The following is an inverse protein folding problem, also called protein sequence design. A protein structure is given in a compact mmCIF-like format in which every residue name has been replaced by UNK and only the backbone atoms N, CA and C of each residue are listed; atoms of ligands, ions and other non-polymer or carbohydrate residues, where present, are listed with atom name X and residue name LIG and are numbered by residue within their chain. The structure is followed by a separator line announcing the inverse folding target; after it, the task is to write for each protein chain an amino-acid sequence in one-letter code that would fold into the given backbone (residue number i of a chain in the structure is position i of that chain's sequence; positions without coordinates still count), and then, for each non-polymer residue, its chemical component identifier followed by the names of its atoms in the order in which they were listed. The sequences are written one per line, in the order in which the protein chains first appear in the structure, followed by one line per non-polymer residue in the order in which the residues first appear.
data_IF_049602533099
#
_entry.id   IF_049602533099
#
_cell.length_a   1.000
_cell.length_b   1.000
_cell.length_c   1.000
_cell.angle_alpha   90.00
_cell.angle_beta   90.00
_cell.angle_gamma   90.00
#
_symmetry.space_group_name_H-M   'P 1'
#
loop_
_entity.id
_entity.type
_entity.pdbx_description
1 polymer ?
#
# COMPACT_ATOMS: atom_id res chain seq x y z
N UNK A 1 16.19 -6.71 56.85
CA UNK A 1 15.28 -6.34 56.50
C UNK A 1 14.52 -7.36 57.13
N UNK A 2 13.97 -7.31 58.57
CA UNK A 2 13.92 -8.82 59.48
C UNK A 2 12.04 -8.48 59.39
N UNK A 3 11.38 -9.40 59.35
CA UNK A 3 10.01 -9.23 59.37
C UNK A 3 8.96 -8.77 60.25
N UNK A 4 9.94 -8.17 61.23
CA UNK A 4 9.29 -7.27 62.14
C UNK A 4 8.72 -5.70 61.59
N UNK A 5 9.73 -5.42 60.67
CA UNK A 5 9.26 -4.01 60.24
C UNK A 5 7.85 -3.70 59.23
N UNK A 6 7.08 -5.36 59.14
CA UNK A 6 5.93 -5.36 58.09
C UNK A 6 4.15 -4.95 59.16
N UNK A 7 4.72 -5.14 60.30
CA UNK A 7 3.58 -5.30 61.47
C UNK A 7 3.18 -3.64 61.57
N UNK A 8 4.09 -2.99 61.74
CA UNK A 8 3.89 -1.36 62.01
C UNK A 8 3.14 -0.40 61.28
N UNK A 9 3.48 -0.49 59.70
CA UNK A 9 3.02 0.14 58.67
C UNK A 9 1.47 0.69 58.85
N UNK A 10 1.09 1.45 59.38
CA UNK A 10 -0.18 2.14 59.44
C UNK A 10 -0.76 2.09 57.71
N UNK A 11 -1.61 1.40 57.30
CA UNK A 11 -1.92 1.64 56.03
C UNK A 11 -3.09 2.87 56.20
N UNK A 12 -2.73 3.73 55.44
CA UNK A 12 -3.66 4.92 54.90
C UNK A 12 -5.19 4.99 54.40
N UNK A 13 -5.94 5.25 54.09
CA UNK A 13 -7.44 5.20 53.63
C UNK A 13 -7.08 5.43 52.46
N UNK A 14 -7.14 4.85 51.08
CA UNK A 14 -7.68 5.57 50.05
C UNK A 14 -8.33 6.68 49.84
N UNK A 15 -8.61 7.56 50.92
CA UNK A 15 -8.97 8.67 50.18
C UNK A 15 -7.92 10.10 50.34
N UNK A 16 -6.89 9.95 50.68
CA UNK A 16 -5.53 10.74 50.56
C UNK A 16 -4.52 10.44 49.66
N UNK A 17 -5.26 9.53 48.88
CA UNK A 17 -3.89 9.98 47.13
C UNK A 17 -3.48 10.93 46.79
N UNK A 18 -2.33 11.60 47.08
CA UNK A 18 -1.66 12.48 46.43
C UNK A 18 -1.75 11.90 45.02
N UNK A 19 -1.91 13.42 44.30
CA UNK A 19 -2.52 13.50 43.05
C UNK A 19 -1.20 13.40 42.76
N UNK A 20 0.03 14.70 43.21
CA UNK A 20 1.13 14.61 42.41
C UNK A 20 2.46 13.44 42.71
N UNK A 21 1.69 12.42 42.88
CA UNK A 21 2.90 11.78 43.69
C UNK A 21 3.19 11.10 41.74
N UNK A 22 4.51 11.22 41.50
CA UNK A 22 5.16 10.77 40.19
C UNK A 22 4.47 9.19 39.98
N UNK A 23 4.08 8.12 40.83
CA UNK A 23 3.94 6.79 40.69
C UNK A 23 2.15 7.22 40.09
N UNK A 24 1.67 7.39 40.75
CA UNK A 24 0.20 7.68 40.88
C UNK A 24 -0.18 8.32 39.52
N UNK A 25 0.53 9.74 39.13
CA UNK A 25 0.74 10.59 38.15
C UNK A 25 1.00 9.77 36.57
N UNK A 26 1.90 8.17 36.65
CA UNK A 26 2.56 8.03 35.94
C UNK A 26 1.25 6.41 35.50
N UNK A 27 0.64 5.88 36.36
CA UNK A 27 -0.71 5.16 36.11
C UNK A 27 -1.70 5.67 35.95
N UNK A 28 -1.90 7.02 35.89
CA UNK A 28 -2.92 7.95 35.23
C UNK A 28 -2.59 8.09 33.94
N UNK A 29 -1.31 8.33 33.27
CA UNK A 29 -1.21 8.07 32.18
C UNK A 29 -1.43 6.88 31.02
N UNK A 30 -1.09 5.70 31.67
CA UNK A 30 -1.33 4.14 31.50
C UNK A 30 -2.88 3.81 31.14
N UNK A 31 -3.84 4.29 32.09
CA UNK A 31 -5.37 4.43 31.51
C UNK A 31 -6.03 5.17 30.70
N UNK A 32 -5.08 6.13 30.34
CA UNK A 32 -5.73 6.85 29.09
C UNK A 32 -6.03 6.26 27.60
N UNK A 33 -7.58 6.08 27.25
CA UNK A 33 -7.50 5.03 25.98
C UNK A 33 -6.99 5.43 25.45
N UNK A 34 -6.54 5.01 24.26
CA UNK A 34 -5.73 5.39 23.18
C UNK A 34 -6.43 6.17 22.20
N UNK A 35 -5.96 7.66 22.36
CA UNK A 35 -6.38 8.60 21.55
C UNK A 35 -6.05 8.40 19.95
N UNK A 36 -5.89 7.54 19.43
CA UNK A 36 -4.85 7.17 18.30
C UNK A 36 -6.66 7.20 17.19
N UNK A 37 -6.97 6.17 17.73
CA UNK A 37 -8.61 6.10 16.58
C UNK A 37 -9.13 7.27 16.56
N UNK A 38 -9.74 8.19 17.16
CA UNK A 38 -10.05 9.58 17.19
C UNK A 38 -9.29 10.64 16.61
N UNK A 39 -8.11 9.97 16.82
CA UNK A 39 -6.89 11.56 16.02
C UNK A 39 -6.83 10.61 14.44
N UNK A 40 -6.87 9.32 14.32
CA UNK A 40 -7.00 9.07 12.71
C UNK A 40 -8.51 8.99 11.81
N UNK A 41 -9.61 9.53 12.76
CA UNK A 41 -10.95 9.61 12.40
C UNK A 41 -11.13 11.01 12.07
N UNK A 42 -10.65 11.75 12.75
CA UNK A 42 -10.48 13.34 12.71
C UNK A 42 -9.45 13.70 11.69
N UNK A 43 -8.26 13.45 11.68
CA UNK A 43 -7.30 13.20 10.57
C UNK A 43 -7.73 13.12 9.07
N UNK A 44 -8.60 11.80 8.78
CA UNK A 44 -9.82 11.49 7.63
C UNK A 44 -10.86 12.59 7.60
N UNK A 45 -11.59 13.19 8.30
CA UNK A 45 -12.53 14.19 8.76
C UNK A 45 -11.69 15.32 7.96
N UNK A 46 -10.85 15.96 8.37
CA UNK A 46 -10.23 17.15 7.97
C UNK A 46 -9.82 16.91 6.90
N UNK A 47 -9.11 15.80 6.11
CA UNK A 47 -9.01 15.53 4.59
C UNK A 47 -10.22 15.81 3.76
N UNK A 48 -11.06 15.09 4.15
CA UNK A 48 -12.23 15.40 3.54
C UNK A 48 -13.06 16.79 3.69
N UNK A 49 -13.03 17.75 4.74
CA UNK A 49 -13.00 19.50 5.08
C UNK A 49 -11.73 19.71 3.73
N UNK A 50 -10.89 19.25 3.90
CA UNK A 50 -9.80 19.89 2.77
C UNK A 50 -10.56 19.72 1.33
N UNK A 51 -11.08 18.91 0.97
CA UNK A 51 -12.07 18.69 -0.54
C UNK A 51 -12.94 19.98 -1.11
N UNK A 52 -13.22 21.09 0.02
CA UNK A 52 -14.26 22.30 0.05
C UNK A 52 -13.28 23.65 -0.45
N UNK A 53 -12.13 23.38 -0.22
CA UNK A 53 -10.77 24.64 -0.21
C UNK A 53 -10.23 24.33 -1.70
N UNK A 54 -10.29 23.92 -2.20
CA UNK A 54 -9.92 23.39 -3.67
C UNK A 54 -9.78 24.64 -4.74
N UNK A 55 -8.61 25.06 -4.93
CA UNK A 55 -8.82 26.19 -6.14
C UNK A 55 -8.68 25.54 -7.61
N UNK A 56 -8.90 26.23 -8.40
CA UNK A 56 -8.78 26.03 -9.79
C UNK A 56 -7.95 24.85 -10.20
N UNK A 57 -6.73 25.40 -9.88
CA UNK A 57 -5.47 24.25 -10.33
C UNK A 57 -5.33 22.96 -9.73
N UNK A 58 -5.99 23.10 -8.69
CA UNK A 58 -6.70 21.39 -8.08
C UNK A 58 -7.55 20.63 -8.72
N UNK A 59 -8.41 21.37 -9.11
CA UNK A 59 -9.34 20.77 -10.09
C UNK A 59 -9.03 20.60 -11.30
N UNK A 60 -8.32 21.13 -11.96
CA UNK A 60 -7.85 20.99 -13.37
C UNK A 60 -6.32 20.06 -13.05
N UNK A 61 -5.67 19.63 -12.02
CA UNK A 61 -4.74 18.60 -11.54
C UNK A 61 -5.55 17.48 -11.32
N UNK A 62 -6.69 17.73 -11.38
CA UNK A 62 -7.42 16.24 -10.86
C UNK A 62 -7.72 15.68 -11.73
N UNK A 63 -8.52 16.69 -12.26
CA UNK A 63 -9.34 16.41 -14.08
C UNK A 63 -7.95 15.57 -14.92
N UNK A 64 -6.56 16.14 -14.86
CA UNK A 64 -5.44 15.89 -15.64
C UNK A 64 -5.15 14.59 -15.31
N UNK A 65 -5.30 14.14 -14.23
CA UNK A 65 -4.69 12.80 -13.16
C UNK A 65 -6.51 11.21 -13.82
N UNK A 66 -6.95 12.24 -13.58
CA UNK A 66 -7.94 11.31 -13.93
C UNK A 66 -8.11 11.22 -15.25
N UNK A 67 -8.55 11.94 -16.31
CA UNK A 67 -7.93 11.31 -17.49
C UNK A 67 -6.83 10.71 -17.94
N UNK A 68 -6.05 10.56 -17.43
CA UNK A 68 -4.46 9.87 -17.58
C UNK A 68 -4.97 8.55 -17.26
N UNK A 69 -5.57 8.52 -15.97
CA UNK A 69 -6.09 6.81 -15.65
C UNK A 69 -7.07 5.79 -15.99
N UNK A 70 -8.01 7.14 -16.40
CA UNK A 70 -9.20 6.36 -17.63
C UNK A 70 -8.35 6.12 -18.80
N UNK A 71 -7.61 6.79 -19.33
CA UNK A 71 -7.18 6.68 -20.59
C UNK A 71 -6.49 5.50 -20.66
N UNK A 72 -5.64 5.16 -19.74
CA UNK A 72 -4.85 4.02 -19.70
C UNK A 72 -5.72 2.61 -19.41
N UNK A 73 -7.11 2.96 -18.66
CA UNK A 73 -7.48 2.04 -18.22
C UNK A 73 -8.52 1.57 -19.82
N UNK A 74 -9.20 2.34 -20.14
CA UNK A 74 -9.99 2.28 -21.25
C UNK A 74 -8.65 1.52 -22.68
N UNK A 75 -7.40 1.79 -23.03
CA UNK A 75 -6.33 1.34 -23.60
C UNK A 75 -5.90 -0.40 -23.10
N UNK A 76 -6.58 -0.65 -22.04
CA UNK A 76 -6.06 -1.89 -21.74
C UNK A 76 -7.28 -3.04 -21.31
N UNK A 77 -8.47 -2.85 -22.64
CA UNK A 77 -9.54 -3.85 -23.18
C UNK A 77 -10.28 -4.28 -21.87
N UNK A 78 -11.19 -2.61 -21.16
CA UNK A 78 -12.23 -3.11 -19.64
C UNK A 78 -12.62 -4.39 -19.80
N UNK A 79 -13.31 -5.09 -21.15
CA UNK A 79 -14.08 -5.93 -21.38
C UNK A 79 -13.48 -7.22 -20.55
N UNK A 80 -11.79 -7.41 -20.99
CA UNK A 80 -10.83 -8.58 -21.07
C UNK A 80 -11.07 -8.21 -19.59
N UNK A 81 -10.32 -7.30 -18.63
CA UNK A 81 -10.32 -7.25 -17.13
C UNK A 81 -11.14 -7.39 -16.69
N UNK A 82 -12.12 -7.54 -16.84
CA UNK A 82 -13.26 -7.03 -15.97
C UNK A 82 -14.01 -8.45 -16.31
N UNK A 83 -13.60 -9.99 -17.23
CA UNK A 83 -14.17 -10.93 -17.24
C UNK A 83 -13.33 -12.09 -15.77
N UNK A 84 -14.32 -13.13 -16.23
CA UNK A 84 -13.59 -14.13 -14.94
C UNK A 84 -12.69 -15.03 -15.79
N UNK A 85 -12.65 -14.88 -17.15
CA UNK A 85 -11.38 -15.29 -17.42
C UNK A 85 -9.74 -15.31 -16.30
N UNK A 86 -8.85 -16.72 -16.80
CA UNK A 86 -7.83 -16.06 -16.27
C UNK A 86 -6.77 -15.28 -17.32
N UNK A 87 -5.90 -14.51 -17.26
CA UNK A 87 -5.11 -13.78 -17.92
C UNK A 87 -3.99 -15.05 -18.62
N UNK A 88 -3.41 -14.42 -19.92
CA UNK A 88 -2.97 -14.96 -20.63
C UNK A 88 -2.20 -14.04 -21.23
N UNK A 89 -0.92 -14.59 -22.11
CA UNK A 89 0.32 -14.15 -22.61
C UNK A 89 1.51 -13.86 -22.00
N UNK A 90 2.48 -14.02 -22.65
CA UNK A 90 3.77 -14.01 -22.12
C UNK A 90 4.05 -15.02 -21.04
N UNK A 91 4.62 -14.66 -19.71
CA UNK A 91 4.80 -15.44 -18.68
C UNK A 91 3.48 -15.38 -17.92
N UNK A 92 2.17 -14.46 -17.94
CA UNK A 92 1.22 -14.05 -17.20
C UNK A 92 0.40 -15.43 -17.14
N UNK A 93 0.40 -16.35 -17.85
CA UNK A 93 -0.06 -17.80 -17.62
C UNK A 93 0.58 -18.76 -16.79
N UNK A 94 1.81 -18.71 -16.57
CA UNK A 94 2.80 -19.53 -15.54
C UNK A 94 2.10 -18.84 -14.24
N UNK A 95 1.89 -17.35 -13.93
CA UNK A 95 1.61 -16.75 -13.05
C UNK A 95 0.44 -17.10 -12.51
N UNK A 96 -0.28 -17.66 -12.98
CA UNK A 96 -1.39 -18.13 -12.40
C UNK A 96 -2.11 -19.12 -11.13
N UNK A 97 -0.77 -20.34 -11.26
CA UNK A 97 -0.49 -21.31 -10.65
C UNK A 97 0.06 -20.55 -9.08
N UNK A 98 0.70 -19.67 -8.97
CA UNK A 98 0.76 -19.06 -7.71
C UNK A 98 0.11 -18.55 -6.70
N UNK A 99 -1.24 -17.87 -6.85
CA UNK A 99 -1.51 -17.05 -6.36
C UNK A 99 -2.76 -18.23 -5.54
N UNK A 100 -3.36 -18.88 -6.72
CA UNK A 100 -3.88 -20.11 -6.31
C UNK A 100 -3.78 -21.23 -5.24
N UNK A 101 -2.01 -21.32 -5.56
CA UNK A 101 -1.51 -22.27 -4.32
C UNK A 101 -1.34 -21.55 -3.19
N UNK A 102 -0.74 -20.51 -3.25
CA UNK A 102 -0.87 -19.70 -1.78
C UNK A 102 -2.44 -19.96 -1.51
N UNK A 103 -3.44 -19.68 -2.32
CA UNK A 103 -4.77 -19.57 -1.42
C UNK A 103 -5.38 -20.80 -0.71
N UNK A 104 -5.45 -22.15 -1.51
CA UNK A 104 -5.40 -23.34 -1.16
C UNK A 104 -4.25 -23.94 0.03
N UNK A 105 -3.27 -24.24 -0.51
CA UNK A 105 -2.34 -25.16 0.87
C UNK A 105 -1.51 -23.73 2.03
N UNK A 106 -0.86 -23.02 1.11
CA UNK A 106 -0.22 -21.93 2.46
C UNK A 106 -0.77 -20.79 3.30
N UNK A 107 -1.88 -20.24 2.91
CA UNK A 107 -2.85 -19.73 3.78
C UNK A 107 -3.78 -20.14 4.58
N UNK A 108 -3.93 -21.64 4.36
CA UNK A 108 -4.83 -22.14 5.47
C UNK A 108 -3.85 -22.56 6.54
N UNK A 109 -2.53 -22.83 6.57
CA UNK A 109 -1.22 -23.16 7.04
C UNK A 109 -0.92 -21.90 7.61
N UNK A 110 -1.80 -20.65 7.54
CA UNK A 110 -0.67 -19.55 8.09
C UNK A 110 0.40 -19.09 7.43
N UNK A 111 0.62 -19.78 6.69
CA UNK A 111 2.25 -19.15 5.73
C UNK A 111 1.81 -18.57 3.99
N UNK A 112 2.99 -17.86 4.47
CA UNK A 112 3.21 -17.04 2.54
C UNK A 112 4.32 -18.25 1.67
N UNK A 113 5.29 -18.61 2.28
CA UNK A 113 6.05 -19.16 1.45
C UNK A 113 5.88 -21.17 1.81
N UNK A 114 6.55 -22.33 1.15
CA UNK A 114 6.32 -23.20 1.39
C UNK A 114 7.22 -23.96 0.02
N UNK A 115 7.31 -25.57 0.67
CA UNK A 115 7.44 -26.65 -0.17
C UNK A 115 6.30 -27.11 -1.12
N UNK A 116 5.90 -27.02 -2.86
CA UNK A 116 5.15 -27.61 -3.13
C UNK A 116 5.54 -28.87 -4.03
N UNK A 117 4.70 -30.23 -4.12
CA UNK A 117 5.37 -30.88 -4.83
C UNK A 117 4.86 -31.43 -5.73
N UNK A 118 4.51 -29.96 -6.46
CA UNK A 118 4.40 -29.85 -8.16
C UNK A 118 5.55 -29.61 -9.32
N UNK A 119 5.41 -30.30 -10.40
CA UNK A 119 6.23 -30.21 -11.03
C UNK A 119 7.73 -31.22 -10.21
N UNK A 120 8.33 -31.99 -11.49
CA UNK A 120 9.56 -32.55 -10.99
C UNK A 120 10.17 -33.28 -9.73
N UNK A 121 9.68 -33.39 -8.43
CA UNK A 121 9.73 -33.28 -7.44
C UNK A 121 10.16 -32.34 -6.22
N UNK A 122 9.34 -31.39 -6.98
CA UNK A 122 8.98 -29.97 -6.09
C UNK A 122 10.05 -29.10 -6.07
N UNK A 123 8.99 -27.92 -5.40
CA UNK A 123 10.31 -26.77 -5.43
C UNK A 123 10.09 -25.70 -4.44
N UNK A 124 10.71 -24.90 -3.81
CA UNK A 124 10.46 -23.27 -2.77
C UNK A 124 9.16 -22.73 -3.24
N UNK A 125 8.12 -22.96 -3.32
CA UNK A 125 7.18 -21.93 -4.03
C UNK A 125 7.12 -20.44 -2.57
N UNK A 126 7.47 -19.50 -3.56
CA UNK A 126 7.28 -18.08 -3.10
C UNK A 126 8.69 -17.52 -2.24
N UNK A 127 9.87 -18.53 -2.25
CA UNK A 127 11.15 -18.17 -1.46
C UNK A 127 12.04 -17.31 -2.32
N UNK A 128 11.41 -16.65 -4.14
CA UNK A 128 12.41 -15.82 -4.56
C UNK A 128 11.57 -14.98 -5.51
N UNK A 129 10.57 -15.02 -5.29
CA UNK A 129 9.17 -14.20 -6.08
C UNK A 129 9.00 -13.54 -4.87
N UNK A 130 8.73 -11.66 -5.40
CA UNK A 130 7.82 -10.93 -4.51
C UNK A 130 6.66 -11.98 -3.96
N UNK A 131 6.44 -11.69 -3.27
CA UNK A 131 4.83 -12.30 -1.98
C UNK A 131 3.80 -11.37 -2.33
N UNK A 132 4.04 -10.03 -2.43
CA UNK A 132 2.74 -9.39 -2.25
C UNK A 132 2.09 -9.45 -3.24
N UNK A 133 2.10 -9.09 -4.68
CA UNK A 133 1.14 -8.86 -5.68
C UNK A 133 0.53 -10.50 -5.24
N UNK A 134 0.64 -11.57 -5.39
CA UNK A 134 0.40 -12.95 -5.35
C UNK A 134 -0.65 -13.31 -3.88
N UNK A 135 -0.03 -12.44 -2.85
CA UNK A 135 -0.90 -12.57 -2.31
C UNK A 135 -2.12 -11.55 -1.67
N UNK A 136 -2.14 -10.45 -2.48
CA UNK A 136 -3.40 -9.58 -2.87
C UNK A 136 -3.92 -10.00 -4.24
N UNK A 137 -3.50 -11.29 -4.64
CA UNK A 137 -4.34 -11.65 -5.74
C UNK A 137 -5.16 -13.00 -4.86
N UNK A 138 -4.56 -13.50 -4.30
CA UNK A 138 -5.09 -14.67 -3.36
C UNK A 138 -6.00 -14.36 -2.39
N UNK A 139 -5.76 -12.95 -1.72
CA UNK A 139 -7.33 -12.36 -0.28
C UNK A 139 -8.19 -12.14 -1.86
N UNK A 140 -7.88 -11.49 -2.45
CA UNK A 140 -9.12 -10.71 -3.09
C UNK A 140 -9.64 -11.58 -4.20
N UNK A 141 -9.03 -12.95 -4.06
CA UNK A 141 -9.91 -14.13 -4.87
C UNK A 141 -10.94 -14.59 -4.21
N UNK A 142 -10.74 -14.64 -2.37
CA UNK A 142 -12.30 -15.08 -1.87
C UNK A 142 -13.20 -14.23 -2.19
N UNK A 143 -13.47 -13.52 -2.43
CA UNK A 143 -14.81 -12.17 -2.68
C UNK A 143 -14.97 -12.24 -4.19
N UNK A 144 -13.81 -12.18 -4.77
CA UNK A 144 -14.26 -12.34 -6.67
C UNK A 144 -13.58 -13.16 -7.33
N UNK A 145 -14.02 -14.02 -8.54
CA UNK A 145 -13.81 -14.81 -9.79
C UNK A 145 -12.16 -14.39 -9.97
N UNK A 146 -11.79 -15.77 -9.56
CA UNK A 146 -9.69 -15.57 -9.13
C UNK A 146 -9.45 -14.96 -10.70
N UNK A 147 -9.91 -15.10 -11.85
CA UNK A 147 -9.48 -14.36 -13.25
C UNK A 147 -9.47 -12.69 -13.07
N UNK A 148 -10.80 -12.09 -12.65
CA UNK A 148 -11.03 -11.54 -12.28
C UNK A 148 -10.22 -10.92 -11.14
N UNK A 149 -9.98 -11.38 -10.16
CA UNK A 149 -8.77 -10.66 -9.02
C UNK A 149 -7.52 -10.25 -9.30
N UNK A 150 -6.84 -11.42 -10.36
CA UNK A 150 -5.79 -11.36 -11.24
C UNK A 150 -5.42 -10.34 -11.42
N UNK A 151 -6.15 -9.70 -12.77
CA UNK A 151 -5.85 -9.16 -13.48
C UNK A 151 -6.39 -7.43 -12.95
N UNK A 152 -7.16 -7.79 -12.16
CA UNK A 152 -7.10 -5.79 -11.33
C UNK A 152 -5.57 -6.17 -10.40
N UNK A 153 -5.44 -7.06 -9.76
CA UNK A 153 -4.33 -6.70 -9.43
C UNK A 153 -2.80 -6.51 -10.22
N UNK A 154 -2.86 -7.28 -11.23
CA UNK A 154 -2.08 -7.19 -11.94
C UNK A 154 -1.98 -5.80 -12.87
N UNK A 155 -3.23 -4.95 -13.17
CA UNK A 155 -2.86 -3.74 -14.18
C UNK A 155 -2.84 -2.84 -12.70
N UNK A 156 -2.88 -2.65 -11.35
CA UNK A 156 -3.06 -2.27 -10.46
C UNK A 156 -1.94 -0.66 -10.31
N UNK A 157 -0.58 -1.47 -10.48
CA UNK A 157 0.64 -0.48 -10.97
C UNK A 157 0.19 0.36 -12.12
N UNK A 158 0.01 -0.28 -13.16
CA UNK A 158 -0.10 0.94 -14.23
C UNK A 158 -1.46 1.74 -13.80
N UNK A 159 -2.43 1.62 -13.31
CA UNK A 159 -3.18 2.54 -13.17
C UNK A 159 -2.96 3.63 -11.93
N UNK A 160 -2.30 3.21 -10.95
CA UNK A 160 -1.82 4.04 -9.87
C UNK A 160 -0.18 4.73 -10.21
N UNK A 161 0.37 4.40 -11.21
CA UNK A 161 1.58 5.42 -11.51
C UNK A 161 1.39 6.74 -12.10
N UNK A 162 0.79 7.11 -12.76
CA UNK A 162 0.23 8.71 -12.99
C UNK A 162 -0.54 9.40 -11.42
N UNK A 163 -0.98 8.57 -10.89
CA UNK A 163 -0.96 8.92 -9.53
C UNK A 163 -0.09 9.18 -8.48
N UNK A 164 0.73 8.48 -8.32
CA UNK A 164 2.06 8.28 -7.44
C UNK A 164 2.70 9.44 -8.01
N UNK A 165 3.24 9.48 -9.49
CA UNK A 165 4.02 10.79 -9.59
C UNK A 165 3.66 11.93 -9.85
N UNK A 166 2.24 11.99 -10.02
CA UNK A 166 1.60 13.66 -9.33
C UNK A 166 1.61 13.85 -7.85
N UNK A 167 1.52 12.39 -7.01
CA UNK A 167 1.65 12.77 -5.44
C UNK A 167 3.07 12.85 -5.22
N UNK A 168 3.94 12.43 -5.63
CA UNK A 168 4.94 13.20 -5.49
C UNK A 168 5.67 14.36 -5.91
N UNK A 169 5.20 15.20 -6.91
CA UNK A 169 5.24 16.32 -7.36
C UNK A 169 4.71 17.27 -6.38
N UNK A 170 3.63 16.76 -5.54
CA UNK A 170 2.76 17.74 -3.96
C UNK A 170 3.47 16.94 -3.23
N UNK A 171 4.01 16.29 -3.30
CA UNK A 171 4.79 15.74 -1.99
C UNK A 171 6.05 16.91 -1.46
N UNK A 172 6.13 17.38 -2.91
CA UNK A 172 7.74 17.95 -2.93
C UNK A 172 7.76 19.22 -3.60
N UNK A 173 6.50 19.75 -3.28
CA UNK A 173 5.54 20.71 -3.27
C UNK A 173 6.08 21.67 -4.91
N UNK A 174 6.25 20.75 -5.79
CA UNK A 174 6.69 21.41 -6.95
C UNK A 174 5.60 22.40 -7.51
N UNK A 175 5.84 23.58 -8.05
CA UNK A 175 4.98 24.23 -8.73
C UNK A 175 4.01 24.15 -9.37
N UNK A 176 2.76 24.40 -9.73
CA UNK A 176 2.00 23.78 -10.76
C UNK A 176 2.50 24.74 -11.93
N UNK A 177 2.39 24.02 -13.31
CA UNK A 177 2.01 23.13 -13.37
C UNK A 177 2.46 21.22 -13.17
N UNK A 178 3.58 21.56 -12.69
CA UNK A 178 4.67 20.37 -12.94
C UNK A 178 3.61 19.02 -12.45
N UNK A 179 3.15 19.01 -11.14
CA UNK A 179 2.71 17.54 -10.20
C UNK A 179 1.63 17.47 -11.63
N UNK A 180 0.56 17.70 -11.80
CA UNK A 180 -0.49 17.06 -13.15
C UNK A 180 0.89 16.91 -14.14
N UNK A 181 2.00 17.34 -14.79
CA UNK A 181 2.67 17.12 -16.10
C UNK A 181 3.07 15.85 -15.52
N UNK A 182 3.52 15.85 -14.14
CA UNK A 182 4.14 14.18 -14.16
C UNK A 182 3.32 13.05 -14.35
N UNK A 183 2.15 13.09 -14.08
CA UNK A 183 1.22 12.11 -14.36
C UNK A 183 1.00 11.69 -15.91
N UNK A 184 1.22 13.28 -16.53
CA UNK A 184 1.33 13.02 -17.98
C UNK A 184 2.37 12.43 -18.48
N UNK A 185 3.29 12.78 -18.55
CA UNK A 185 4.91 11.94 -18.42
C UNK A 185 5.15 10.70 -18.07
N UNK A 186 4.72 9.97 -16.74
CA UNK A 186 4.40 8.92 -16.35
C UNK A 186 3.37 7.62 -17.37
N UNK A 187 2.32 8.54 -18.06
CA UNK A 187 1.06 7.92 -18.87
C UNK A 187 1.91 7.99 -20.44
N UNK A 188 3.21 9.03 -21.07
CA UNK A 188 3.62 9.00 -22.05
C UNK A 188 4.96 7.25 -21.98
N UNK A 189 5.32 7.07 -20.40
CA UNK A 189 6.07 6.18 -20.11
C UNK A 189 5.53 4.44 -20.29
N UNK A 190 4.03 4.55 -19.52
CA UNK A 190 3.80 3.55 -19.64
C UNK A 190 3.31 3.05 -20.84
N UNK A 191 3.31 4.07 -22.43
CA UNK A 191 3.03 3.62 -23.45
C UNK A 191 4.48 3.50 -24.17
N UNK A 192 5.40 3.45 -23.80
CA UNK A 192 6.70 2.88 -24.11
C UNK A 192 6.87 1.68 -24.55
N UNK A 193 6.86 1.28 -26.16
CA UNK A 193 7.45 0.11 -26.60
C UNK A 193 8.44 -0.28 -26.87
N UNK A 194 9.50 0.54 -26.59
CA UNK A 194 10.81 -0.07 -26.44
C UNK A 194 11.57 -0.78 -25.99
N UNK A 195 11.29 -1.40 -25.01
CA UNK A 195 11.41 -2.72 -24.17
C UNK A 195 9.90 -3.27 -24.11
N UNK A 196 10.05 -4.53 -23.66
CA UNK A 196 9.02 -5.58 -23.00
C UNK A 196 9.12 -6.54 -21.89
N UNK A 197 10.27 -6.25 -21.81
CA UNK A 197 10.51 -7.66 -20.56
C UNK A 197 11.59 -6.95 -19.19
N UNK A 198 11.78 -5.78 -19.07
CA UNK A 198 11.89 -4.90 -18.06
C UNK A 198 11.17 -4.22 -16.95
N UNK A 199 9.92 -4.37 -17.10
CA UNK A 199 9.21 -3.96 -16.03
C UNK A 199 8.43 -2.56 -16.33
N UNK A 200 7.65 -2.36 -15.18
CA UNK A 200 6.87 -0.67 -15.36
C UNK A 200 5.86 -0.05 -16.29
N UNK A 201 5.95 -0.48 -17.60
CA UNK A 201 5.30 -0.31 -18.99
C UNK A 201 4.03 -1.10 -19.39
N UNK A 202 3.10 -0.84 -19.87
CA UNK A 202 2.38 -1.64 -19.99
C UNK A 202 2.82 -3.26 -20.96
N UNK A 203 3.79 -3.39 -22.07
CA UNK A 203 4.00 -4.45 -22.55
C UNK A 203 4.79 -5.33 -22.08
N UNK A 204 5.81 -4.70 -20.75
CA UNK A 204 6.41 -5.94 -19.58
C UNK A 204 5.42 -6.33 -18.68
N UNK A 205 4.28 -5.30 -18.22
CA UNK A 205 3.13 -5.78 -17.33
C UNK A 205 2.85 -7.05 -18.09
N UNK A 206 2.25 -6.98 -19.40
CA UNK A 206 1.43 -7.61 -20.07
C UNK A 206 2.37 -9.05 -20.30
N UNK A 207 3.62 -9.19 -20.24
CA UNK A 207 4.77 -10.27 -20.41
C UNK A 207 4.29 -10.87 -19.43
N UNK A 208 4.05 -10.23 -17.88
CA UNK A 208 4.26 -11.08 -16.57
C UNK A 208 5.19 -10.25 -15.56
N UNK A 209 5.52 -8.84 -15.95
CA UNK A 209 6.30 -8.37 -15.29
C UNK A 209 5.69 -7.44 -14.37
N UNK A 210 4.10 -7.84 -13.80
CA UNK A 210 3.35 -7.03 -12.93
C UNK A 210 3.75 -6.46 -11.65
N UNK A 211 4.80 -6.98 -10.63
CA UNK A 211 5.09 -7.27 -10.02
C UNK A 211 6.19 -5.92 -9.71
N UNK A 212 6.45 -5.38 -11.06
CA UNK A 212 7.69 -4.06 -11.18
C UNK A 212 6.83 -3.15 -11.43
N UNK A 213 5.44 -3.21 -11.82
CA UNK A 213 5.02 -1.85 -12.20
C UNK A 213 4.03 -1.46 -10.79
N UNK A 214 3.58 -2.31 -10.29
CA UNK A 214 3.40 -2.67 -8.77
C UNK A 214 4.37 -1.34 -7.56
N UNK A 215 5.68 -2.31 -7.78
CA UNK A 215 6.84 -1.57 -6.85
C UNK A 215 7.24 -0.19 -7.48
N UNK A 216 6.91 -0.01 -8.77
CA UNK A 216 7.16 1.20 -9.38
C UNK A 216 6.42 2.15 -8.87
N UNK A 217 5.11 2.02 -8.99
CA UNK A 217 4.30 3.27 -7.96
C UNK A 217 4.80 3.29 -6.86
N UNK A 218 4.77 2.49 -5.97
CA UNK A 218 5.14 2.72 -4.33
C UNK A 218 6.44 3.45 -4.47
N UNK A 219 7.77 3.03 -5.29
CA UNK A 219 8.78 3.37 -5.34
C UNK A 219 8.80 5.46 -5.33
N UNK A 220 7.76 5.64 -6.68
CA UNK A 220 8.19 6.76 -6.81
C UNK A 220 7.35 7.93 -5.70
N UNK A 221 5.83 7.17 -5.30
CA UNK A 221 5.59 7.73 -3.47
C UNK A 221 6.71 7.87 -2.70
N UNK A 222 7.43 6.79 -2.20
CA UNK A 222 8.53 6.59 -1.56
C UNK A 222 9.13 7.39 -1.57
N UNK A 223 9.85 7.97 -2.62
CA UNK A 223 10.73 9.48 -2.98
C UNK A 223 10.07 10.55 -2.38
N UNK A 224 8.72 10.55 -2.92
CA UNK A 224 7.57 11.61 -2.35
C UNK A 224 7.97 11.96 -0.92
N UNK A 225 7.31 10.74 -0.27
CA UNK A 225 7.70 11.18 1.13
C UNK A 225 9.01 10.77 2.26
N UNK A 226 9.98 10.97 1.21
CA UNK A 226 11.61 10.82 1.70
C UNK A 226 11.78 12.30 1.16
N UNK A 227 11.35 13.24 0.39
CA UNK A 227 11.61 14.11 0.18
C UNK A 227 11.09 15.45 0.57
N UNK A 228 9.49 14.92 0.65
CA UNK A 228 9.14 15.85 2.10
C UNK A 228 9.53 15.60 3.52
N UNK A 229 10.34 14.71 4.21
CA UNK A 229 10.54 14.27 5.06
C UNK A 229 12.05 14.75 5.88
N UNK A 230 12.65 14.74 4.32
CA UNK A 230 14.34 16.03 4.68
C UNK A 230 13.74 17.05 4.91
N UNK A 231 12.67 17.87 4.26
CA UNK A 231 12.44 18.93 4.62
C UNK A 231 11.57 19.37 5.92
N UNK A 232 11.20 18.82 6.40
CA UNK A 232 9.80 18.89 7.68
C UNK A 232 10.40 18.25 8.76
N UNK A 233 11.06 16.96 8.64
CA UNK A 233 11.39 16.35 9.89
C UNK A 233 10.65 15.43 10.17
N UNK A 234 9.65 15.31 9.94
CA UNK A 234 8.29 14.89 10.62
C UNK A 234 7.53 13.19 9.77
N UNK A 235 8.38 13.52 8.64
CA UNK A 235 7.81 11.97 7.89
C UNK A 235 8.67 10.86 7.85
N UNK A 236 9.68 11.07 8.76
CA UNK A 236 11.00 9.76 8.79
C UNK A 236 10.20 8.52 9.44
N UNK A 237 9.30 8.32 9.47
CA UNK A 237 8.53 6.92 10.24
C UNK A 237 7.32 6.19 9.39
N UNK A 238 7.06 7.34 8.08
CA UNK A 238 6.32 6.79 6.88
C UNK A 238 7.09 6.13 5.58
N UNK A 239 8.23 6.48 5.72
CA UNK A 239 9.44 6.48 4.91
C UNK A 239 9.69 4.84 4.65
N UNK A 240 9.85 4.24 5.53
CA UNK A 240 10.37 2.79 6.03
C UNK A 240 8.93 2.36 5.78
N UNK A 241 8.19 2.61 5.74
CA UNK A 241 6.93 1.38 5.78
C UNK A 241 6.16 1.03 3.97
N UNK A 242 6.25 2.43 3.33
CA UNK A 242 6.29 1.97 1.53
C UNK A 242 7.48 1.53 0.86
#
# INVERSE_FOLDING_TARGET
MTEDDLSTRQVQPLAEADLNDPVVASLGRAIDPPSRPVQALQAVGRGIQSLGRWGPESWVSLAIVAGCVLFTFAQLSPSDILSSSTPAGGDMGAHVWGPAYMRDHLLPSFRVTGWTQDWYAGFPAYHFYMVLPSLAIALLSFILPYGLAFKLVAVSGLLTLPIACWAFGRLTRLPFPVSPLLAVGATAFLFDRSFSIYGGNIPSTLAGEFAFSISLSFAIVFLGVVGRGLETGRQRVIAPIL
#
